data_IF_074736366746
#
_entry.id   IF_074736366746
#
_cell.length_a   1.000
_cell.length_b   1.000
_cell.length_c   1.000
_cell.angle_alpha   90.00
_cell.angle_beta   90.00
_cell.angle_gamma   90.00
#
_symmetry.space_group_name_H-M   'P 1'
#
loop_
_entity.id
_entity.type
_entity.pdbx_description
1 polymer ?
#
# COMPACT_ATOMS: atom_id res chain seq x y z
N UNK A 1 6.48 9.16 -8.12
CA UNK A 1 5.82 7.83 -7.38
C UNK A 1 6.79 6.69 -6.78
N UNK A 2 6.50 6.10 -5.76
CA UNK A 2 7.36 5.74 -4.97
C UNK A 2 7.21 4.00 -5.54
N UNK A 3 6.17 4.12 -6.53
CA UNK A 3 5.80 2.32 -6.74
C UNK A 3 5.97 2.35 -8.46
N UNK A 4 6.74 1.64 -9.19
CA UNK A 4 6.78 1.82 -10.26
C UNK A 4 5.84 0.47 -10.80
N UNK A 5 5.93 0.23 -12.13
CA UNK A 5 5.56 -1.02 -12.89
C UNK A 5 6.32 -2.02 -13.54
N UNK A 6 6.01 -3.13 -13.44
CA UNK A 6 6.95 -4.09 -14.21
C UNK A 6 6.36 -4.89 -15.23
N UNK A 7 6.86 -5.40 -16.23
CA UNK A 7 6.44 -6.34 -17.33
C UNK A 7 6.16 -7.06 -17.06
N UNK A 8 5.13 -7.88 -17.79
CA UNK A 8 4.61 -9.02 -17.44
C UNK A 8 5.12 -9.31 -18.97
N UNK A 9 4.97 -11.14 -19.53
CA UNK A 9 5.47 -11.56 -20.49
C UNK A 9 4.89 -11.51 -21.91
N UNK A 10 3.38 -10.83 -21.53
CA UNK A 10 2.72 -9.91 -22.39
C UNK A 10 2.62 -8.68 -22.76
N UNK A 11 3.67 -8.07 -22.60
CA UNK A 11 4.04 -6.55 -22.07
C UNK A 11 3.20 -5.96 -21.47
N UNK A 12 1.81 -6.18 -20.77
CA UNK A 12 0.69 -5.68 -19.83
C UNK A 12 2.04 -5.73 -18.44
N UNK A 13 1.62 -3.89 -17.80
CA UNK A 13 2.20 -3.43 -16.87
C UNK A 13 1.88 -4.38 -15.64
N UNK A 14 2.71 -4.26 -14.71
CA UNK A 14 2.63 -5.05 -13.68
C UNK A 14 2.93 -4.31 -12.34
N UNK A 15 2.23 -3.63 -11.62
CA UNK A 15 2.24 -2.70 -10.82
C UNK A 15 3.14 -3.73 -9.17
N UNK A 16 4.68 -3.08 -9.49
CA UNK A 16 5.48 -3.21 -8.14
C UNK A 16 4.85 -2.85 -6.58
N UNK A 17 3.39 -2.97 -6.53
CA UNK A 17 2.91 -3.28 -5.06
C UNK A 17 1.72 -3.99 -4.88
N UNK A 18 1.30 -4.31 -4.04
CA UNK A 18 -0.19 -4.86 -3.55
C UNK A 18 -0.93 -3.95 -2.66
N UNK A 19 -2.10 -3.32 -3.39
CA UNK A 19 -2.83 -2.56 -2.64
C UNK A 19 -4.19 -3.60 -1.58
N UNK A 20 -4.37 -2.88 -0.29
CA UNK A 20 -5.14 -3.69 0.40
C UNK A 20 -5.62 -3.01 1.44
N UNK A 21 -7.39 -3.30 1.70
CA UNK A 21 -7.92 -2.10 2.64
C UNK A 21 -7.39 -3.12 4.01
N UNK A 22 -7.57 -2.58 5.08
CA UNK A 22 -7.20 -2.93 6.82
C UNK A 22 -8.82 -2.62 6.93
N UNK A 23 -9.55 -3.95 7.71
CA UNK A 23 -10.64 -3.86 8.38
C UNK A 23 -10.44 -4.45 10.05
N UNK A 24 -11.66 -3.92 10.59
CA UNK A 24 -11.51 -4.40 12.18
C UNK A 24 -11.58 -6.13 12.62
N UNK A 25 -11.65 -6.85 11.32
CA UNK A 25 -11.49 -8.48 11.73
C UNK A 25 -10.20 -8.93 11.16
N UNK A 26 -9.06 -8.08 10.96
CA UNK A 26 -7.79 -8.40 10.90
C UNK A 26 -7.19 -9.07 11.99
N UNK A 27 -6.47 -10.29 11.88
CA UNK A 27 -5.70 -11.08 12.96
C UNK A 27 -4.46 -11.14 12.38
N UNK A 28 -3.35 -11.83 13.31
CA UNK A 28 -2.02 -12.32 12.47
C UNK A 28 -2.33 -13.50 11.58
N UNK A 29 -3.67 -13.88 11.11
CA UNK A 29 -3.40 -14.45 10.13
C UNK A 29 -4.21 -14.18 9.10
N UNK A 30 -4.68 -13.18 8.67
CA UNK A 30 -4.81 -12.20 7.51
C UNK A 30 -3.70 -11.56 6.70
N UNK A 31 -2.32 -11.57 8.33
CA UNK A 31 -1.85 -10.15 7.96
C UNK A 31 -0.02 -11.61 7.77
N UNK A 32 -0.30 -12.27 8.54
CA UNK A 32 1.41 -13.11 8.67
C UNK A 32 0.81 -14.34 7.91
N UNK A 33 -0.30 -14.98 8.28
CA UNK A 33 -0.81 -16.07 7.31
C UNK A 33 -1.28 -17.29 8.51
N UNK A 34 -1.55 -18.56 8.07
CA UNK A 34 -1.59 -19.60 9.18
C UNK A 34 -2.02 -20.54 8.63
N UNK A 35 -1.99 -21.64 9.16
CA UNK A 35 -2.60 -23.26 8.76
C UNK A 35 -4.36 -22.74 8.34
N UNK A 36 -4.15 -23.55 6.78
CA UNK A 36 -5.69 -23.54 5.80
C UNK A 36 -6.06 -25.22 5.83
N UNK A 37 -7.02 -25.87 5.44
CA UNK A 37 -7.44 -26.90 5.18
C UNK A 37 -7.10 -26.65 3.69
N UNK A 38 -7.19 -28.23 3.43
CA UNK A 38 -7.28 -28.30 1.48
C UNK A 38 -8.16 -29.15 0.99
N UNK A 39 -8.46 -28.75 -0.16
CA UNK A 39 -10.05 -29.94 -0.57
C UNK A 39 -9.58 -31.20 -0.32
N UNK A 40 -8.15 -31.25 -0.32
CA UNK A 40 -8.05 -33.15 -0.03
C UNK A 40 -7.79 -33.56 1.65
N UNK A 41 -8.42 -33.11 1.97
CA UNK A 41 -8.73 -33.11 3.69
C UNK A 41 -7.18 -32.91 4.54
N UNK A 42 -6.28 -32.49 4.15
CA UNK A 42 -4.42 -32.13 4.13
C UNK A 42 -4.88 -30.79 4.66
N UNK A 43 -3.56 -30.17 5.29
CA UNK A 43 -3.32 -28.68 5.48
C UNK A 43 -2.43 -28.08 5.22
N UNK A 44 -2.34 -27.10 4.80
CA UNK A 44 -0.69 -25.94 4.28
C UNK A 44 -1.05 -24.70 4.83
N UNK A 45 -0.04 -23.89 5.17
CA UNK A 45 0.31 -22.74 5.11
C UNK A 45 -0.18 -21.88 3.98
N UNK A 46 -1.59 -20.86 4.27
CA UNK A 46 -1.69 -19.99 3.46
C UNK A 46 -1.07 -18.57 4.12
N UNK A 47 -0.31 -18.19 3.07
CA UNK A 47 0.09 -16.47 3.55
C UNK A 47 -0.71 -15.57 3.36
N UNK A 48 -0.41 -15.01 4.83
CA UNK A 48 -1.03 -13.42 4.78
C UNK A 48 -0.97 -12.48 4.26
N UNK A 49 -1.36 -10.90 3.96
CA UNK A 49 -0.30 -10.08 3.05
C UNK A 49 0.35 -9.55 3.56
N UNK A 50 1.19 -9.65 4.66
CA UNK A 50 2.65 -8.95 4.55
C UNK A 50 3.92 -10.38 4.07
N UNK A 51 3.24 -11.56 4.48
CA UNK A 51 4.15 -12.66 4.07
C UNK A 51 4.15 -12.95 2.19
N UNK A 52 2.84 -12.65 1.85
CA UNK A 52 2.94 -12.72 0.67
C UNK A 52 3.67 -11.70 -0.20
N UNK A 53 2.99 -10.37 -0.05
CA UNK A 53 4.20 -9.74 -0.27
C UNK A 53 5.71 -9.32 -0.34
N UNK A 54 6.16 -9.58 0.77
CA UNK A 54 7.60 -10.01 1.59
C UNK A 54 8.25 -11.13 -0.15
N UNK A 55 7.32 -12.07 -0.11
CA UNK A 55 7.48 -13.34 -0.71
C UNK A 55 8.31 -12.62 -2.71
N UNK A 56 6.88 -11.83 -2.49
CA UNK A 56 6.85 -10.85 -4.24
C UNK A 56 8.07 -10.06 -4.23
N UNK A 57 8.30 -9.78 -3.16
CA UNK A 57 9.28 -8.79 -2.68
C UNK A 57 10.46 -8.90 -3.00
N UNK A 58 10.77 -10.39 -2.42
CA UNK A 58 12.31 -11.05 -2.59
C UNK A 58 12.46 -11.63 -4.66
N UNK A 59 11.32 -12.42 -4.79
CA UNK A 59 11.11 -12.12 -5.87
C UNK A 59 11.19 -11.64 -7.26
N UNK A 60 10.80 -10.23 -6.87
CA UNK A 60 10.94 -9.21 -8.11
C UNK A 60 12.64 -8.84 -7.73
N UNK A 61 13.28 -8.76 -6.67
CA UNK A 61 14.63 -8.35 -6.34
C UNK A 61 15.37 -8.81 -7.16
N UNK A 62 15.44 -10.25 -6.76
CA UNK A 62 16.16 -11.52 -7.58
C UNK A 62 16.08 -11.79 -8.89
N UNK A 63 14.89 -11.58 -9.85
CA UNK A 63 14.36 -11.37 -11.27
C UNK A 63 14.54 -9.61 -11.75
N UNK A 64 14.56 -8.89 -11.41
CA UNK A 64 14.22 -7.47 -11.83
C UNK A 64 15.05 -6.35 -11.13
N UNK A 65 15.61 -6.57 -10.01
CA UNK A 65 16.24 -5.64 -9.02
C UNK A 65 15.57 -4.67 -8.68
N UNK A 66 13.98 -5.01 -8.41
CA UNK A 66 13.17 -3.87 -8.19
C UNK A 66 12.10 -4.27 -6.97
N UNK A 67 12.53 -4.04 -5.73
CA UNK A 67 11.23 -4.03 -4.40
C UNK A 67 9.74 -4.40 -5.07
N UNK A 68 9.22 -5.07 -4.21
CA UNK A 68 7.71 -4.84 -3.89
C UNK A 68 7.21 -4.49 -2.95
N UNK A 69 6.19 -3.52 -2.74
CA UNK A 69 5.93 -2.33 -2.24
C UNK A 69 4.11 -3.40 -1.19
N UNK A 70 4.10 -3.33 0.20
CA UNK A 70 2.52 -3.70 0.37
C UNK A 70 2.03 -2.41 1.14
N UNK A 71 1.02 -1.82 0.34
CA UNK A 71 0.35 -0.76 0.31
C UNK A 71 -1.49 -1.26 1.50
N UNK A 72 -1.39 -0.42 2.46
CA UNK A 72 -2.30 -1.31 3.64
C UNK A 72 -3.33 -0.12 3.50
N UNK A 73 -4.11 0.10 2.87
CA UNK A 73 -5.08 1.42 3.00
C UNK A 73 -6.24 1.71 4.20
N UNK A 74 -6.16 2.89 4.73
CA UNK A 74 -7.23 2.94 6.14
C UNK A 74 -6.55 1.99 7.10
N UNK A 75 -5.08 1.50 7.18
CA UNK A 75 -4.55 1.18 8.17
C UNK A 75 -5.37 1.34 9.81
N UNK A 76 -5.47 1.91 10.06
CA UNK A 76 -6.17 2.19 11.53
C UNK A 76 -7.26 1.85 11.58
N UNK A 77 -8.05 1.10 10.80
CA UNK A 77 -9.37 0.47 11.00
C UNK A 77 -8.69 -1.07 11.45
N UNK A 78 -7.52 -1.94 11.37
CA UNK A 78 -7.46 -3.12 12.05
C UNK A 78 -6.78 -2.92 13.35
N UNK A 79 -7.56 -3.57 14.02
CA UNK A 79 -6.58 -3.63 15.58
C UNK A 79 -5.49 -4.20 15.30
N UNK A 80 -4.61 -3.24 15.38
CA UNK A 80 -3.06 -3.19 15.06
C UNK A 80 -2.85 -4.32 15.80
N UNK A 81 -2.37 -3.93 17.21
CA UNK A 81 -1.68 -5.17 18.57
C UNK A 81 -1.89 -5.98 18.00
N UNK A 82 -3.23 -6.86 17.52
CA UNK A 82 -3.64 -7.98 17.27
C UNK A 82 -3.48 -8.37 15.55
N UNK A 83 -3.58 -7.83 15.41
CA UNK A 83 -3.08 -7.97 13.79
C UNK A 83 -1.47 -8.17 13.69
N UNK A 84 -0.89 -7.29 13.67
CA UNK A 84 0.49 -6.73 13.88
C UNK A 84 1.39 -7.15 15.13
N UNK A 85 0.98 -7.59 15.79
CA UNK A 85 1.76 -7.79 17.17
C UNK A 85 3.23 -8.67 16.99
N UNK A 86 2.95 -9.60 16.26
CA UNK A 86 4.08 -10.68 15.97
C UNK A 86 5.20 -9.85 15.30
N UNK A 87 4.61 -9.21 14.35
CA UNK A 87 5.75 -8.60 13.31
C UNK A 87 6.79 -7.43 14.25
N UNK A 88 6.19 -7.12 14.91
CA UNK A 88 7.00 -5.79 16.21
C UNK A 88 8.46 -6.45 16.46
N UNK A 89 8.39 -7.67 16.36
CA UNK A 89 9.91 -8.58 16.69
C UNK A 89 10.28 -8.43 15.11
N UNK A 90 9.99 -8.61 14.26
CA UNK A 90 10.12 -9.21 12.73
C UNK A 90 11.07 -7.83 12.40
N UNK A 91 10.28 -6.84 12.83
CA UNK A 91 10.58 -5.31 12.15
C UNK A 91 11.90 -4.41 12.71
N UNK A 92 11.44 -4.92 14.16
CA UNK A 92 12.98 -4.59 15.22
C UNK A 92 14.19 -5.16 14.76
N UNK A 93 14.21 -6.62 14.56
CA UNK A 93 14.83 -7.75 14.31
C UNK A 93 15.32 -8.34 12.46
N UNK A 94 15.21 -7.10 11.41
CA UNK A 94 15.31 -8.35 10.38
C UNK A 94 15.98 -9.14 9.80
N UNK A 95 17.33 -9.12 10.19
CA UNK A 95 18.24 -9.50 10.16
C UNK A 95 18.89 -10.98 10.94
N UNK A 96 17.79 -11.01 12.07
CA UNK A 96 17.89 -11.98 12.74
C UNK A 96 16.52 -12.98 13.35
N UNK A 97 15.50 -12.21 12.82
CA UNK A 97 14.01 -12.92 13.51
C UNK A 97 13.78 -12.93 11.89
N UNK A 98 12.87 -14.80 11.83
CA UNK A 98 12.44 -14.63 11.06
C UNK A 98 11.04 -14.49 10.41
N UNK A 99 10.57 -14.12 9.07
CA UNK A 99 9.14 -13.57 9.42
C UNK A 99 7.98 -15.03 9.33
N UNK A 100 8.44 -16.43 8.65
CA UNK A 100 7.93 -17.62 8.64
C UNK A 100 8.91 -18.07 9.21
N UNK A 101 8.45 -19.64 9.86
CA UNK A 101 9.69 -20.58 10.31
C UNK A 101 9.56 -21.40 9.22
N UNK A 102 10.51 -21.86 10.18
CA UNK A 102 10.37 -23.38 8.86
C UNK A 102 9.68 -24.38 8.88
N UNK A 103 8.91 -24.43 10.00
CA UNK A 103 7.46 -25.08 9.95
C UNK A 103 6.26 -24.75 9.20
N UNK A 104 6.40 -22.94 8.49
CA UNK A 104 5.72 -22.16 8.02
C UNK A 104 5.93 -22.44 6.74
N UNK A 105 7.33 -22.51 6.21
CA UNK A 105 7.24 -22.89 4.78
C UNK A 105 7.53 -24.10 4.28
N UNK A 106 7.50 -24.90 5.57
CA UNK A 106 8.14 -26.81 5.06
C UNK A 106 9.05 -26.85 4.75
N UNK A 107 10.34 -25.58 4.69
CA UNK A 107 11.54 -25.57 4.51
C UNK A 107 12.50 -24.41 5.21
N UNK A 108 13.24 -23.99 4.85
CA UNK A 108 14.40 -22.84 5.51
C UNK A 108 13.67 -21.68 6.05
N UNK A 109 13.68 -21.27 7.34
CA UNK A 109 12.90 -20.03 7.79
C UNK A 109 12.96 -18.82 6.65
N UNK A 110 11.91 -17.85 6.16
CA UNK A 110 11.55 -16.89 5.30
C UNK A 110 12.09 -15.83 6.35
N UNK A 111 13.20 -14.87 6.17
CA UNK A 111 13.44 -13.65 6.35
C UNK A 111 12.73 -12.78 5.76
N UNK A 112 12.25 -11.34 5.79
CA UNK A 112 11.80 -10.39 5.37
C UNK A 112 13.15 -9.56 5.07
N UNK A 113 12.50 -9.74 3.27
CA UNK A 113 13.72 -8.68 2.81
C UNK A 113 13.92 -7.16 3.09
N UNK A 114 15.31 -6.99 2.98
CA UNK A 114 15.47 -5.46 3.50
C UNK A 114 14.63 -4.33 2.94
N UNK A 115 14.60 -4.83 1.45
CA UNK A 115 14.09 -3.72 0.61
C UNK A 115 12.52 -3.80 0.80
N UNK A 116 11.87 -4.84 1.24
CA UNK A 116 10.43 -4.34 1.82
C UNK A 116 10.05 -3.41 2.16
N UNK A 117 9.07 -2.98 1.67
CA UNK A 117 7.90 -1.50 2.77
C UNK A 117 6.95 -2.02 2.60
N UNK A 118 6.43 -1.81 4.14
CA UNK A 118 4.68 -1.30 4.08
C UNK A 118 4.54 0.21 3.96
N UNK A 119 3.61 0.31 3.41
CA UNK A 119 3.22 1.88 3.06
C UNK A 119 1.99 1.97 4.09
N UNK A 120 1.24 2.86 4.79
CA UNK A 120 0.01 2.44 5.34
C UNK A 120 -0.68 4.06 5.12
N UNK A 121 -1.86 3.88 4.75
CA UNK A 121 -2.70 5.45 5.15
C UNK A 121 -3.57 5.17 6.48
N UNK A 122 -3.98 6.67 6.31
CA UNK A 122 -4.79 6.77 7.79
C UNK A 122 -5.23 7.86 7.18
N UNK A 123 -6.61 7.87 7.65
CA UNK A 123 -7.52 8.58 7.51
C UNK A 123 -7.74 9.85 8.94
N UNK A 124 -6.91 11.45 8.66
CA UNK A 124 -6.90 12.24 10.24
C UNK A 124 -7.85 12.63 10.72
N UNK A 125 -9.19 12.73 9.77
CA UNK A 125 -10.54 12.97 9.99
C UNK A 125 -10.98 12.09 11.50
N UNK A 126 -10.63 11.06 11.17
CA UNK A 126 -10.92 10.01 13.00
C UNK A 126 -10.09 10.64 13.88
N UNK A 127 -9.59 12.42 14.46
CA UNK A 127 -8.79 12.28 15.59
C UNK A 127 -8.50 11.37 16.65
N UNK A 128 -9.52 10.98 17.18
CA UNK A 128 -9.73 10.03 17.98
C UNK A 128 -9.00 8.61 17.78
N UNK A 129 -8.90 7.90 16.41
CA UNK A 129 -8.06 6.76 15.81
C UNK A 129 -6.65 6.85 15.75
N UNK A 130 -6.21 8.29 15.43
CA UNK A 130 -4.80 8.16 15.48
C UNK A 130 -3.81 8.72 17.11
N UNK A 131 -4.85 8.30 18.15
CA UNK A 131 -4.49 8.13 19.48
C UNK A 131 -4.18 6.96 19.70
N UNK A 132 -5.20 5.60 19.18
CA UNK A 132 -5.00 4.50 19.12
C UNK A 132 -4.06 3.70 18.88
N UNK A 133 -3.20 4.12 17.70
CA UNK A 133 -2.07 3.26 17.16
C UNK A 133 -0.78 3.46 18.51
N UNK A 134 -0.54 2.36 18.89
CA UNK A 134 0.02 1.61 20.21
C UNK A 134 1.19 2.42 19.57
N UNK A 135 2.32 2.74 20.89
CA UNK A 135 3.87 3.08 20.72
C UNK A 135 4.65 2.45 20.36
N UNK A 136 3.89 0.92 20.22
CA UNK A 136 4.92 -0.18 19.44
C UNK A 136 5.26 0.02 17.76
N UNK A 137 3.67 0.63 17.67
CA UNK A 137 3.82 0.86 16.13
C UNK A 137 5.02 1.86 15.41
N UNK A 138 4.14 3.41 16.21
CA UNK A 138 4.96 4.62 16.07
C UNK A 138 6.34 4.24 16.12
N UNK A 139 7.12 3.48 17.12
CA UNK A 139 8.54 3.49 16.71
C UNK A 139 9.21 2.68 15.56
N UNK A 140 8.19 2.07 14.89
CA UNK A 140 8.76 1.03 13.42
C UNK A 140 7.94 1.56 12.53
N UNK A 141 7.33 2.69 12.47
CA UNK A 141 6.67 3.68 11.11
C UNK A 141 7.58 4.94 11.11
N UNK A 142 7.34 5.58 10.00
CA UNK A 142 7.89 7.00 9.74
C UNK A 142 6.40 7.20 9.23
N UNK A 143 6.15 8.84 9.76
CA UNK A 143 4.82 9.32 9.81
C UNK A 143 5.40 10.71 9.00
N UNK A 144 4.12 10.59 8.22
CA UNK A 144 4.49 11.86 6.89
C UNK A 144 2.83 12.23 7.09
N UNK A 145 2.72 13.40 7.75
CA UNK A 145 1.44 14.17 7.80
C UNK A 145 1.12 14.63 6.05
N UNK A 146 0.22 14.43 5.62
CA UNK A 146 -0.13 14.97 4.06
C UNK A 146 -1.24 15.88 4.26
N UNK A 147 -0.87 17.41 4.42
CA UNK A 147 -2.16 18.23 4.71
C UNK A 147 -2.62 18.81 3.39
N UNK A 148 -3.88 19.84 3.68
CA UNK A 148 -3.98 20.17 2.58
C UNK A 148 -3.32 20.71 2.23
N UNK A 149 -3.17 20.94 0.51
CA UNK A 149 -2.72 21.77 -0.18
C UNK A 149 -2.69 23.10 -0.33
N UNK A 150 -2.00 24.22 -0.66
CA UNK A 150 -1.91 25.48 -0.52
C UNK A 150 -2.68 25.77 -1.77
N UNK A 151 -4.13 26.84 -1.41
CA UNK A 151 -5.20 27.09 -2.15
C UNK A 151 -4.35 27.22 -3.68
N UNK A 152 -3.34 28.17 -3.92
CA UNK A 152 -2.57 28.40 -5.18
C UNK A 152 -2.13 27.47 -6.22
N UNK A 153 -1.74 26.19 -5.21
CA UNK A 153 -1.39 24.72 -5.71
C UNK A 153 -2.31 23.93 -5.86
N UNK A 154 -3.60 24.18 -5.08
CA UNK A 154 -4.76 23.28 -5.83
C UNK A 154 -5.68 23.78 -6.84
N UNK A 155 -5.22 25.07 -7.00
CA UNK A 155 -5.55 25.71 -8.17
C UNK A 155 -4.90 25.33 -9.75
N UNK A 156 -4.32 24.58 -9.21
CA UNK A 156 -2.79 24.33 -10.44
C UNK A 156 -3.49 22.91 -10.99
N UNK A 157 -3.71 22.57 -10.24
CA UNK A 157 -3.59 20.41 -10.20
C UNK A 157 -5.47 20.20 -10.15
N UNK A 158 -5.99 21.04 -9.46
CA UNK A 158 -7.73 20.73 -9.75
C UNK A 158 -7.70 20.17 -11.41
N UNK A 159 -7.71 21.18 -11.69
CA UNK A 159 -8.00 20.97 -13.60
C UNK A 159 -7.41 19.62 -14.28
N UNK A 160 -6.14 19.36 -14.01
CA UNK A 160 -5.44 18.56 -14.28
C UNK A 160 -6.01 17.06 -13.94
N UNK A 161 -6.33 16.75 -12.70
CA UNK A 161 -7.09 15.74 -12.09
C UNK A 161 -8.42 15.57 -12.22
N UNK A 162 -9.14 16.74 -12.96
CA UNK A 162 -10.26 16.36 -13.64
C UNK A 162 -10.25 15.94 -14.70
N UNK A 163 -9.58 16.51 -15.81
CA UNK A 163 -9.50 15.98 -17.16
C UNK A 163 -9.06 14.36 -17.26
N UNK A 164 -8.14 14.43 -16.33
CA UNK A 164 -7.53 12.36 -15.95
C UNK A 164 -8.80 11.98 -16.26
N UNK A 165 -9.56 12.25 -15.08
CA UNK A 165 -11.00 11.60 -14.59
C UNK A 165 -12.02 11.59 -16.16
N UNK A 166 -11.98 12.73 -16.74
CA UNK A 166 -12.98 12.73 -17.69
C UNK A 166 -12.46 11.98 -18.82
N UNK A 167 -10.82 11.79 -19.20
CA UNK A 167 -9.98 11.18 -20.01
C UNK A 167 -10.91 9.50 -20.07
N UNK A 168 -10.56 9.05 -18.67
CA UNK A 168 -10.74 7.90 -18.28
C UNK A 168 -12.17 6.87 -18.59
N UNK A 169 -13.29 8.47 -18.35
CA UNK A 169 -14.15 7.77 -18.90
C UNK A 169 -15.13 8.17 -20.16
N UNK A 170 -14.28 8.37 -21.27
CA UNK A 170 -14.59 8.53 -22.87
C UNK A 170 -15.65 9.89 -22.55
N UNK A 171 -15.37 10.86 -21.88
CA UNK A 171 -16.61 11.67 -21.42
C UNK A 171 -15.05 13.14 -22.19
N UNK A 172 -14.15 13.03 -21.93
CA UNK A 172 -12.84 13.96 -22.09
C UNK A 172 -13.60 15.07 -23.57
N UNK A 173 -13.21 16.18 -24.05
CA UNK A 173 -13.69 16.71 -24.76
C UNK A 173 -11.84 16.56 -25.95
N UNK A 174 -11.79 16.56 -27.44
CA UNK A 174 -10.75 16.62 -27.68
C UNK A 174 -9.44 17.12 -26.91
N UNK A 175 -8.71 16.13 -26.67
CA UNK A 175 -7.48 16.78 -26.18
C UNK A 175 -6.66 17.76 -27.02
N UNK A 176 -6.52 19.20 -26.22
CA UNK A 176 -6.18 20.66 -26.76
C UNK A 176 -4.55 20.24 -27.26
N UNK A 177 -3.63 20.68 -28.39
CA UNK A 177 -2.33 20.72 -28.36
C UNK A 177 -1.28 20.68 -27.00
N UNK A 178 -1.77 22.07 -26.77
CA UNK A 178 -1.39 21.99 -25.38
C UNK A 178 -1.94 22.00 -24.09
N UNK A 179 -1.95 21.40 -23.09
CA UNK A 179 -2.77 21.18 -21.60
C UNK A 179 -2.63 22.41 -21.19
N UNK A 180 -1.99 23.87 -20.89
CA UNK A 180 -2.01 24.94 -20.98
C UNK A 180 -3.42 25.86 -21.33
N UNK A 181 -3.30 25.28 -22.69
CA UNK A 181 -4.60 25.91 -23.52
C UNK A 181 -5.66 25.57 -22.95
N UNK A 182 -5.96 24.42 -22.73
CA UNK A 182 -7.33 24.08 -22.28
C UNK A 182 -7.67 24.72 -20.80
N UNK A 183 -6.55 24.67 -19.61
CA UNK A 183 -6.94 25.21 -18.45
C UNK A 183 -7.03 26.85 -18.73
N UNK A 184 -6.77 27.63 -19.89
CA UNK A 184 -7.02 28.66 -20.13
C UNK A 184 -8.17 29.14 -20.01
N UNK A 185 -8.50 28.29 -21.19
CA UNK A 185 -10.15 28.28 -21.85
C UNK A 185 -11.39 27.84 -20.72
N UNK A 186 -11.09 26.92 -19.73
CA UNK A 186 -12.22 26.47 -19.29
C UNK A 186 -11.83 26.91 -17.35
N UNK A 187 -11.82 28.17 -17.32
CA UNK A 187 -11.79 28.98 -16.04
C UNK A 187 -12.85 28.49 -14.96
N UNK A 188 -12.77 27.51 -14.17
CA UNK A 188 -13.39 26.70 -13.14
C UNK A 188 -13.39 27.77 -12.16
N UNK A 189 -14.62 28.73 -12.01
CA UNK A 189 -14.44 29.68 -10.59
C UNK A 189 -15.23 28.50 -9.94
N UNK A 190 -14.72 28.22 -8.97
CA UNK A 190 -14.88 27.08 -7.81
C UNK A 190 -14.74 27.57 -6.49
N UNK A 191 -15.11 28.83 -5.91
CA UNK A 191 -14.82 29.88 -5.37
C UNK A 191 -15.39 30.88 -5.18
N UNK A 192 -16.80 31.71 -5.11
CA UNK A 192 -17.17 32.53 -4.67
C UNK A 192 -16.29 33.70 -4.10
N UNK A 193 -16.17 34.97 -4.38
CA UNK A 193 -15.25 35.55 -3.22
C UNK A 193 -16.30 36.12 -2.26
N UNK A 194 -16.88 35.46 -1.31
CA UNK A 194 -17.18 36.44 0.16
C UNK A 194 -16.13 35.77 1.34
#
# INVERSE_FOLDING_TARGET
QICGVNEEKDGSPIPNYTIVTANAEWSNFEVIGGISPDDSGGYYFKDGYVSDAAKRCEKSMQKEGKPHYLVIDEFNRANIDEAFGKLFTVFEYRDKQALLTAKETAGAPFMMPPEFRIIGTMNTQDKNTLFNVGHALMRRFAFVEIGLPQRDDEYKRMPIFVFSKLTKLSIAPERPEKEEDWYAQNKFDFYDED
#
